data_IF_549410344067
#
_entry.id   IF_549410344067
#
_cell.length_a   1.000
_cell.length_b   1.000
_cell.length_c   1.000
_cell.angle_alpha   90.00
_cell.angle_beta   90.00
_cell.angle_gamma   90.00
#
_symmetry.space_group_name_H-M   'P 1'
#
loop_
_entity.id
_entity.type
_entity.pdbx_description
1 polymer ?
#
# COMPACT_ATOMS: atom_id res chain seq x y z
N UNK A 1 -6.16 15.69 19.79
CA UNK A 1 -4.91 14.67 20.69
C UNK A 1 -4.57 13.56 19.74
N UNK A 2 -5.51 12.68 18.82
CA UNK A 2 -5.27 11.42 18.02
C UNK A 2 -4.66 12.48 16.99
N UNK A 3 -5.09 13.05 16.01
CA UNK A 3 -4.55 13.38 14.82
C UNK A 3 -2.93 13.97 15.03
N UNK A 4 -2.99 14.37 16.11
CA UNK A 4 -1.49 15.28 16.47
C UNK A 4 -0.52 14.27 16.56
N UNK A 5 -0.82 13.17 17.23
CA UNK A 5 -0.32 11.17 17.36
C UNK A 5 0.02 10.84 16.17
N UNK A 6 -1.25 10.89 15.42
CA UNK A 6 -1.33 10.30 14.16
C UNK A 6 -0.20 11.30 12.51
N UNK A 7 -0.26 12.57 13.26
CA UNK A 7 0.89 13.19 12.36
C UNK A 7 2.11 13.01 12.71
N UNK A 8 2.27 12.57 13.70
CA UNK A 8 3.79 12.11 14.70
C UNK A 8 4.15 10.79 14.30
N UNK A 9 3.60 9.95 14.07
CA UNK A 9 3.70 8.99 13.85
C UNK A 9 4.31 8.82 12.46
N UNK A 10 3.62 10.05 11.63
CA UNK A 10 4.09 9.79 10.12
C UNK A 10 5.94 10.06 10.36
N UNK A 11 6.15 11.27 10.66
CA UNK A 11 7.69 11.60 10.76
C UNK A 11 8.62 10.45 11.67
N UNK A 12 7.86 9.83 12.10
CA UNK A 12 8.69 8.53 12.53
C UNK A 12 9.17 7.78 11.51
N UNK A 13 7.67 7.04 10.93
CA UNK A 13 8.12 6.12 10.01
C UNK A 13 9.15 6.87 8.79
N UNK A 14 9.40 8.20 8.16
CA UNK A 14 10.00 8.59 7.41
C UNK A 14 11.34 8.64 7.81
N UNK A 15 11.81 8.95 9.11
CA UNK A 15 12.88 9.14 9.52
C UNK A 15 13.64 7.57 9.31
N UNK A 16 12.76 6.93 9.32
CA UNK A 16 13.11 5.22 9.09
C UNK A 16 13.35 5.13 7.73
N UNK A 17 12.66 5.55 6.80
CA UNK A 17 12.15 5.17 5.15
C UNK A 17 12.98 5.85 4.73
N UNK A 18 13.47 7.49 4.77
CA UNK A 18 13.92 8.23 4.14
C UNK A 18 15.81 8.28 4.15
N UNK A 19 16.29 8.56 3.31
CA UNK A 19 17.50 8.93 3.29
C UNK A 19 17.43 10.23 4.42
N UNK A 20 19.16 10.78 4.10
CA UNK A 20 19.59 11.70 5.34
C UNK A 20 19.13 13.13 4.10
N UNK A 21 17.09 13.24 4.12
CA UNK A 21 16.66 14.01 3.48
C UNK A 21 15.99 14.77 4.49
N UNK A 22 15.50 14.71 5.37
CA UNK A 22 14.43 14.77 6.89
C UNK A 22 15.20 16.14 7.57
N UNK A 23 14.61 17.38 6.83
CA UNK A 23 15.42 18.64 7.73
C UNK A 23 14.24 18.52 9.43
N UNK A 24 15.19 18.45 10.37
CA UNK A 24 15.11 18.57 11.61
C UNK A 24 14.50 20.40 11.99
N UNK A 25 15.26 21.16 11.36
CA UNK A 25 15.61 22.96 11.44
C UNK A 25 16.21 23.34 10.37
N UNK A 26 15.65 24.03 9.54
CA UNK A 26 15.72 25.37 8.37
C UNK A 26 16.65 24.66 7.93
N UNK A 27 16.10 23.90 7.29
CA UNK A 27 17.04 22.59 6.41
C UNK A 27 18.43 22.19 6.27
N UNK A 28 18.84 22.92 7.24
CA UNK A 28 20.00 22.86 7.94
C UNK A 28 20.86 21.35 8.54
N UNK A 29 19.99 20.73 9.45
CA UNK A 29 20.39 19.48 10.23
C UNK A 29 19.10 18.31 9.45
N UNK A 30 19.72 17.51 8.98
CA UNK A 30 19.22 16.72 8.25
C UNK A 30 19.12 14.96 8.42
N UNK A 31 18.35 14.64 8.77
CA UNK A 31 18.33 13.39 9.45
C UNK A 31 17.90 12.22 7.99
N UNK A 32 17.94 10.81 8.92
CA UNK A 32 17.33 9.72 7.76
C UNK A 32 18.19 8.43 7.89
N UNK A 33 17.24 7.25 8.53
CA UNK A 33 18.11 5.92 8.08
C UNK A 33 18.52 5.12 6.93
N UNK A 34 17.39 5.66 5.88
CA UNK A 34 17.67 5.59 4.30
C UNK A 34 17.31 4.03 4.11
N UNK A 35 16.33 3.34 5.17
CA UNK A 35 16.26 2.26 4.72
C UNK A 35 15.32 2.12 3.07
N UNK A 36 14.94 3.05 2.10
CA UNK A 36 14.82 3.10 0.70
C UNK A 36 16.34 3.11 -0.14
N UNK A 37 17.45 3.04 0.19
CA UNK A 37 18.36 2.81 -0.11
C UNK A 37 18.39 1.27 -0.34
N UNK A 38 17.94 0.69 0.06
CA UNK A 38 18.07 -0.98 0.32
C UNK A 38 16.47 -1.74 -0.68
N UNK A 39 17.21 -2.28 -1.53
CA UNK A 39 15.90 -2.27 -2.26
C UNK A 39 14.88 -3.62 -1.59
N UNK A 40 15.33 -4.81 -1.35
CA UNK A 40 15.44 -6.08 -0.21
C UNK A 40 14.55 -5.52 0.42
N UNK A 41 15.48 -4.97 1.84
CA UNK A 41 14.43 -4.18 2.77
C UNK A 41 13.16 -4.29 2.75
N UNK A 42 13.21 -2.93 2.00
CA UNK A 42 12.32 -2.14 1.56
C UNK A 42 10.73 -2.97 0.99
N UNK A 43 11.06 -3.96 -0.34
CA UNK A 43 10.01 -5.15 -0.61
C UNK A 43 9.93 -5.66 0.23
N UNK A 44 10.51 -6.14 1.04
CA UNK A 44 9.83 -7.20 2.40
C UNK A 44 9.05 -6.26 3.00
N UNK A 45 9.50 -4.97 3.60
CA UNK A 45 8.59 -4.14 4.14
C UNK A 45 6.92 -4.54 3.46
N UNK A 46 7.19 -3.92 2.38
CA UNK A 46 5.94 -3.80 1.63
C UNK A 46 4.75 -5.10 1.76
N UNK A 47 5.89 -5.64 0.95
CA UNK A 47 4.68 -7.07 1.12
C UNK A 47 4.33 -7.87 2.53
N UNK A 48 4.72 -7.56 3.70
CA UNK A 48 4.86 -7.69 4.95
C UNK A 48 3.31 -6.81 5.26
N UNK A 49 3.73 -5.23 5.25
CA UNK A 49 2.78 -4.73 5.03
C UNK A 49 1.00 -5.30 4.60
N UNK A 50 1.00 -4.99 3.23
CA UNK A 50 0.10 -6.12 2.10
C UNK A 50 -0.60 -7.05 2.76
N UNK A 51 0.28 -8.39 3.20
CA UNK A 51 -0.17 -9.48 3.33
C UNK A 51 -0.93 -9.27 4.52
N UNK A 52 0.20 -8.43 5.68
CA UNK A 52 -0.47 -8.52 7.10
C UNK A 52 -2.23 -7.50 6.77
N UNK A 53 -2.07 -6.74 6.49
CA UNK A 53 -3.34 -5.66 5.75
C UNK A 53 -4.63 -6.80 5.18
N UNK A 54 -4.45 -7.78 4.41
CA UNK A 54 -5.24 -8.75 3.85
C UNK A 54 -5.64 -9.78 5.06
N UNK A 55 -4.69 -10.23 5.55
CA UNK A 55 -4.52 -11.38 6.81
C UNK A 55 -6.21 -10.69 7.70
N UNK A 56 -5.56 -9.23 8.52
CA UNK A 56 -6.26 -8.55 9.12
C UNK A 56 -7.86 -8.53 8.49
N UNK A 57 -7.91 -8.24 7.33
CA UNK A 57 -9.45 -7.80 6.33
C UNK A 57 -9.95 -9.09 6.67
N UNK A 58 -9.57 -10.16 6.19
CA UNK A 58 -10.24 -11.69 6.46
C UNK A 58 -10.59 -12.46 7.63
N UNK A 59 -9.94 -12.15 8.95
CA UNK A 59 -9.93 -12.13 10.01
C UNK A 59 -11.27 -11.56 10.71
N UNK A 60 -11.22 -10.45 10.48
CA UNK A 60 -12.03 -9.19 10.75
C UNK A 60 -13.58 -9.01 10.12
N UNK A 61 -13.70 -9.81 8.64
CA UNK A 61 -14.89 -9.93 7.77
C UNK A 61 -15.22 -11.30 7.68
N UNK A 62 -16.46 -12.11 8.30
CA UNK A 62 -17.16 -12.57 7.94
C UNK A 62 -17.21 -12.60 6.27
N UNK A 63 -16.27 -13.45 5.67
CA UNK A 63 -16.09 -13.15 3.80
C UNK A 63 -17.30 -14.61 3.71
N UNK A 64 -17.84 -14.35 2.21
CA UNK A 64 -18.34 -15.75 1.60
C UNK A 64 -17.16 -16.21 1.19
N UNK A 65 -16.79 -17.22 0.74
CA UNK A 65 -15.72 -18.10 0.36
C UNK A 65 -15.58 -17.72 -1.13
N UNK A 66 -16.30 -17.14 -2.19
CA UNK A 66 -15.57 -16.58 -3.28
C UNK A 66 -15.35 -15.10 -3.03
N UNK A 67 -15.86 -14.22 -2.09
CA UNK A 67 -15.22 -13.01 -1.75
C UNK A 67 -13.50 -13.14 -1.40
N UNK A 68 -13.26 -14.08 -0.31
CA UNK A 68 -12.47 -14.98 0.30
C UNK A 68 -10.88 -14.71 -0.93
N UNK A 69 -11.48 -15.69 -2.15
CA UNK A 69 -10.60 -16.41 -3.27
C UNK A 69 -10.51 -14.88 -4.07
N UNK A 70 -11.89 -13.81 -4.30
CA UNK A 70 -11.51 -12.63 -4.91
C UNK A 70 -9.95 -11.82 -4.49
N UNK A 71 -10.39 -11.93 -2.90
CA UNK A 71 -8.92 -10.81 -2.27
C UNK A 71 -8.09 -11.33 -2.57
N UNK A 72 -7.81 -12.68 -2.23
CA UNK A 72 -6.35 -13.03 -2.56
C UNK A 72 -6.08 -13.21 -3.62
N UNK A 73 -6.86 -13.50 -5.33
CA UNK A 73 -6.12 -13.09 -6.10
C UNK A 73 -5.70 -12.07 -6.44
N UNK A 74 -6.67 -10.88 -5.52
CA UNK A 74 -6.65 -9.54 -5.67
C UNK A 74 -4.78 -9.18 -5.02
N UNK A 75 -4.57 -9.62 -4.04
CA UNK A 75 -3.15 -9.42 -3.38
C UNK A 75 -2.12 -10.18 -4.23
N UNK A 76 -2.58 -11.23 -4.33
CA UNK A 76 -1.37 -11.36 -5.63
C UNK A 76 -0.88 -11.05 -6.86
N UNK A 77 -2.26 -10.32 -7.16
CA UNK A 77 -2.13 -9.66 -8.52
C UNK A 77 -0.89 -8.29 -8.18
N UNK A 78 -1.39 -7.68 -7.01
CA UNK A 78 -0.63 -6.51 -6.30
C UNK A 78 0.67 -7.05 -6.12
N UNK A 79 1.10 -8.07 -5.15
CA UNK A 79 2.53 -8.95 -5.14
C UNK A 79 3.51 -8.68 -6.53
N UNK A 80 2.34 -9.31 -7.76
CA UNK A 80 3.39 -9.49 -9.49
C UNK A 80 3.13 -7.85 -9.46
N UNK A 81 2.37 -6.94 -9.32
CA UNK A 81 2.47 -5.63 -9.57
C UNK A 81 4.00 -4.98 -8.94
N UNK A 82 4.33 -5.31 -7.94
CA UNK A 82 5.03 -4.56 -6.58
C UNK A 82 6.40 -5.52 -7.17
N UNK A 83 6.27 -6.26 -7.47
CA UNK A 83 7.37 -7.14 -8.41
C UNK A 83 8.21 -6.45 -9.21
N UNK A 84 7.40 -6.29 -10.57
CA UNK A 84 7.44 -5.59 -11.86
C UNK A 84 7.88 -4.44 -11.18
N UNK A 85 7.19 -3.35 -10.21
CA UNK A 85 7.72 -2.43 -10.00
C UNK A 85 9.59 -2.23 -9.68
N UNK A 86 9.26 -3.20 -8.46
CA UNK A 86 10.86 -3.02 -7.64
C UNK A 86 12.73 -3.61 -8.27
N UNK A 87 11.77 -4.61 -9.39
CA UNK A 87 13.10 -5.41 -10.02
C UNK A 87 13.13 -5.24 -11.58
N UNK A 88 11.94 -4.66 -12.07
CA UNK A 88 12.38 -4.53 -13.79
C UNK A 88 12.77 -3.24 -13.70
N UNK A 89 14.15 -2.69 -14.41
CA UNK A 89 14.67 -2.12 -14.69
C UNK A 89 13.45 -1.27 -15.60
N UNK A 90 13.13 0.44 -15.92
CA UNK A 90 12.22 1.10 -16.76
C UNK A 90 13.33 2.40 -16.78
N UNK A 91 12.87 2.40 -18.07
CA UNK A 91 13.75 4.07 -17.84
C UNK A 91 12.86 5.22 -17.37
N UNK A 92 13.05 6.43 -16.68
CA UNK A 92 12.56 7.17 -15.73
C UNK A 92 11.73 7.41 -16.87
N UNK A 93 10.31 8.02 -16.78
CA UNK A 93 9.15 8.30 -17.32
C UNK A 93 9.18 10.27 -16.72
N UNK A 94 8.88 10.80 -17.58
CA UNK A 94 8.83 12.08 -17.28
C UNK A 94 8.03 12.26 -15.99
N UNK A 95 8.47 13.29 -15.43
CA UNK A 95 7.31 13.49 -13.75
C UNK A 95 5.76 14.10 -13.52
N UNK A 96 5.66 14.25 -15.27
CA UNK A 96 3.90 14.68 -15.45
C UNK A 96 3.47 13.03 -15.72
N UNK A 97 4.27 12.18 -16.32
CA UNK A 97 3.67 10.91 -17.52
C UNK A 97 3.75 9.92 -15.48
N UNK A 98 4.36 9.75 -15.16
CA UNK A 98 4.89 9.32 -13.48
C UNK A 98 3.15 9.79 -12.95
N UNK A 99 2.97 11.05 -12.54
CA UNK A 99 2.06 11.55 -12.14
C UNK A 99 0.59 11.12 -12.24
N UNK A 100 0.44 11.06 -13.67
CA UNK A 100 -0.66 10.79 -14.59
C UNK A 100 -0.90 8.93 -14.11
N UNK A 101 -0.10 8.39 -14.51
CA UNK A 101 0.21 6.85 -14.42
C UNK A 101 -0.20 6.42 -12.52
N UNK A 102 0.61 7.35 -11.58
CA UNK A 102 0.09 7.08 -10.09
C UNK A 102 -1.13 7.37 -9.82
N UNK A 103 -1.70 8.08 -10.15
CA UNK A 103 -3.52 8.55 -10.66
C UNK A 103 -4.22 7.40 -11.08
N UNK A 104 -4.39 7.10 -12.35
CA UNK A 104 -4.51 5.72 -12.98
C UNK A 104 -4.60 4.81 -12.41
N UNK A 105 -3.18 4.14 -11.57
CA UNK A 105 -2.96 2.86 -11.04
C UNK A 105 -3.56 2.80 -9.59
N UNK A 106 -3.88 3.98 -8.96
CA UNK A 106 -4.16 3.88 -7.71
C UNK A 106 -6.30 4.11 -7.53
N UNK A 107 -6.66 4.77 -8.33
CA UNK A 107 -7.97 4.66 -9.04
C UNK A 107 -8.30 3.82 -9.20
N UNK A 108 -7.43 2.81 -10.36
CA UNK A 108 -7.66 1.49 -10.65
C UNK A 108 -7.73 0.48 -9.80
N UNK A 109 -6.72 0.60 -8.82
CA UNK A 109 -6.75 -0.61 -7.77
C UNK A 109 -7.87 -0.21 -6.67
N UNK A 110 -8.07 1.31 -6.04
CA UNK A 110 -9.55 1.41 -5.10
C UNK A 110 -11.02 0.82 -5.97
N UNK A 111 -11.10 1.15 -7.47
CA UNK A 111 -12.35 0.30 -8.16
C UNK A 111 -12.20 -0.98 -8.15
N UNK A 112 -10.85 -1.92 -8.21
CA UNK A 112 -11.04 -2.97 -8.19
C UNK A 112 -11.45 -3.73 -6.67
N UNK A 113 -10.63 -3.07 -5.57
CA UNK A 113 -11.40 -3.44 -4.26
C UNK A 113 -12.39 -3.05 -3.78
N UNK A 114 -13.34 -2.37 -4.46
CA UNK A 114 -14.57 -1.79 -4.23
C UNK A 114 -15.90 -2.59 -5.16
N UNK A 115 -14.69 -3.31 -6.24
CA UNK A 115 -16.01 -4.35 -6.60
C UNK A 115 -15.86 -5.75 -5.86
N UNK A 116 -14.98 -6.07 -5.59
CA UNK A 116 -14.51 -7.02 -5.18
C UNK A 116 -15.00 -7.28 -3.37
N UNK A 117 -15.58 -5.71 -3.02
CA UNK A 117 -15.92 -5.59 -1.76
C UNK A 117 -17.86 -6.39 -2.06
N UNK A 118 -18.33 -5.76 -3.13
CA UNK A 118 -19.50 -5.99 -3.35
C UNK A 118 -19.71 -7.72 -3.76
N UNK A 119 -18.50 -8.39 -3.96
CA UNK A 119 -18.92 -9.92 -4.60
C UNK A 119 -19.34 -10.59 -3.44
N UNK A 120 -20.83 -11.56 -3.57
CA UNK A 120 -21.42 -12.13 -2.37
C UNK A 120 -22.23 -11.38 -1.25
N UNK A 121 -21.85 -9.67 -1.80
CA UNK A 121 -22.92 -8.88 -0.75
C UNK A 121 -24.73 -9.02 -1.11
N UNK A 122 -25.05 -9.80 -1.91
CA UNK A 122 -26.63 -10.40 -2.16
C UNK A 122 -27.53 -11.24 -1.84
N UNK A 123 -26.56 -11.99 -0.64
CA UNK A 123 -27.88 -12.47 -0.13
C UNK A 123 -27.74 -12.73 1.20
N UNK A 124 -28.47 -11.36 2.06
CA UNK A 124 -28.47 -11.46 3.51
C UNK A 124 -30.55 -10.50 2.84
N UNK A 125 -30.83 -10.56 2.13
CA UNK A 125 -32.39 -9.29 2.01
C UNK A 125 -33.55 -10.84 2.25
N UNK A 126 -33.28 -11.67 2.28
CA UNK A 126 -34.37 -12.78 2.20
C UNK A 126 -33.75 -13.67 3.50
N UNK A 127 -34.75 -13.62 4.57
CA UNK A 127 -35.10 -14.38 5.62
C UNK A 127 -36.58 -14.01 6.04
N UNK A 128 -37.87 -15.12 6.09
CA UNK A 128 -38.93 -14.48 6.31
C UNK A 128 -38.98 -14.37 8.40
#
# INVERSE_FOLDING_TARGET
MIVGLAVFSHWIVDLIAHPRDLPIYDNRWKVGFGMWNYRDPEFALEIAVLAGGIILYLARNATAAIRRKAVIVFGIALVVVQIGDTYVPRTPLTDKATAIGVWIFYTLFVLIAFVVEKIGRRRQIDLP
#
